data_IF_644324061493
#
_entry.id   IF_644324061493
#
_cell.length_a   1.000
_cell.length_b   1.000
_cell.length_c   1.000
_cell.angle_alpha   90.00
_cell.angle_beta   90.00
_cell.angle_gamma   90.00
#
_symmetry.space_group_name_H-M   'P 1'
#
loop_
_entity.id
_entity.type
_entity.pdbx_description
1 polymer ?
#
# COMPACT_ATOMS: atom_id res chain seq x y z
N UNK A 1 0.86 -18.18 20.64
CA UNK A 1 0.35 -17.82 19.47
C UNK A 1 -1.20 -16.87 19.99
N UNK A 2 -0.74 -16.01 19.33
CA UNK A 2 -1.64 -14.54 19.47
C UNK A 2 -2.69 -15.11 18.17
N UNK A 3 -4.21 -15.44 18.70
CA UNK A 3 -5.12 -16.20 17.43
C UNK A 3 -5.86 -14.82 17.66
N UNK A 4 -5.56 -14.28 15.64
CA UNK A 4 -6.30 -13.50 14.99
C UNK A 4 -7.92 -14.24 14.69
N UNK A 5 -8.67 -13.51 15.60
CA UNK A 5 -10.19 -13.96 15.70
C UNK A 5 -10.77 -13.01 14.26
N UNK A 6 -11.58 -13.81 13.73
CA UNK A 6 -12.56 -13.06 12.08
C UNK A 6 -11.58 -12.71 11.38
N UNK A 7 -10.40 -13.56 11.02
CA UNK A 7 -9.75 -13.73 9.74
C UNK A 7 -10.09 -14.87 9.04
N UNK A 8 -10.46 -15.99 8.87
CA UNK A 8 -11.22 -16.95 8.57
C UNK A 8 -12.64 -16.88 9.17
N UNK A 9 -13.92 -16.77 7.83
CA UNK A 9 -14.83 -16.78 8.56
C UNK A 9 -15.83 -17.85 6.95
N UNK A 10 -17.10 -18.38 7.42
CA UNK A 10 -17.72 -19.25 7.30
C UNK A 10 -18.40 -18.13 5.84
N UNK A 11 -18.08 -18.64 4.41
CA UNK A 11 -18.55 -17.48 3.47
C UNK A 11 -19.99 -17.09 3.34
N UNK A 12 -20.45 -16.28 3.35
CA UNK A 12 -21.94 -15.66 3.07
C UNK A 12 -22.42 -16.21 1.74
N UNK A 13 -23.73 -16.70 1.72
CA UNK A 13 -24.37 -16.75 0.41
C UNK A 13 -25.87 -16.63 0.56
N UNK A 14 -26.40 -15.61 1.09
CA UNK A 14 -27.82 -14.96 0.80
C UNK A 14 -28.26 -14.28 -0.63
N UNK A 15 -26.91 -14.06 -0.92
CA UNK A 15 -27.28 -13.49 -2.61
C UNK A 15 -25.92 -13.40 -2.88
N UNK A 16 -26.22 -13.86 -4.65
CA UNK A 16 -24.71 -14.20 -5.33
C UNK A 16 -24.29 -12.68 -4.92
N UNK A 17 -24.45 -11.34 -4.96
CA UNK A 17 -23.88 -9.93 -4.17
C UNK A 17 -23.29 -10.10 -3.07
N UNK A 18 -24.31 -10.98 -2.26
CA UNK A 18 -23.83 -10.91 -1.12
C UNK A 18 -22.15 -11.78 -1.08
N UNK A 19 -22.00 -12.57 -1.71
CA UNK A 19 -20.72 -13.79 -1.78
C UNK A 19 -19.64 -13.05 -2.43
N UNK A 20 -19.68 -11.89 -3.61
CA UNK A 20 -18.84 -11.45 -3.91
C UNK A 20 -18.35 -10.30 -3.54
N UNK A 21 -19.35 -9.58 -2.49
CA UNK A 21 -19.05 -8.67 -1.38
C UNK A 21 -18.20 -9.03 -0.52
N UNK A 22 -18.75 -10.24 0.25
CA UNK A 22 -17.64 -10.85 1.30
C UNK A 22 -16.12 -11.17 1.17
N UNK A 23 -15.91 -11.57 -0.09
CA UNK A 23 -14.82 -12.21 -0.70
C UNK A 23 -14.20 -10.85 -0.75
N UNK A 24 -14.44 -9.55 -1.45
CA UNK A 24 -13.36 -8.59 -1.33
C UNK A 24 -13.43 -7.64 -0.16
N UNK A 25 -13.82 -8.10 0.92
CA UNK A 25 -14.31 -7.57 2.76
C UNK A 25 -12.48 -7.38 3.47
N UNK A 26 -12.33 -5.98 3.87
CA UNK A 26 -11.13 -6.49 4.79
C UNK A 26 -11.18 -5.64 5.66
N UNK A 27 -10.27 -6.42 7.31
CA UNK A 27 -10.40 -6.18 8.26
C UNK A 27 -9.80 -5.74 9.25
N UNK A 28 -9.72 -4.32 9.65
CA UNK A 28 -8.27 -3.48 10.47
C UNK A 28 -8.28 -4.48 11.76
N UNK A 29 -7.26 -4.89 12.17
CA UNK A 29 -6.94 -5.39 13.37
C UNK A 29 -6.91 -4.69 14.46
N UNK A 30 -8.10 -4.24 15.09
CA UNK A 30 -8.25 -3.08 15.69
C UNK A 30 -9.40 -3.67 17.01
N UNK A 31 -8.89 -3.61 17.95
CA UNK A 31 -10.64 -4.08 19.24
C UNK A 31 -11.69 -3.54 19.12
N UNK A 32 -12.53 -3.58 19.05
CA UNK A 32 -13.96 -3.29 18.91
C UNK A 32 -14.49 -2.13 19.68
N UNK A 33 -14.31 -2.84 21.07
CA UNK A 33 -14.22 -1.73 22.08
C UNK A 33 -13.56 -0.29 22.13
N UNK A 34 -12.57 -0.04 21.42
CA UNK A 34 -12.21 1.06 20.97
C UNK A 34 -12.94 2.43 20.85
N UNK A 35 -13.64 3.14 20.94
CA UNK A 35 -14.55 4.36 20.44
C UNK A 35 -13.26 5.37 19.23
N UNK A 36 -11.90 4.93 18.96
CA UNK A 36 -11.27 5.27 17.92
C UNK A 36 -11.71 6.02 17.04
N UNK A 37 -12.02 7.48 16.59
CA UNK A 37 -12.71 8.13 15.23
C UNK A 37 -11.82 7.67 14.34
N UNK A 38 -10.52 8.34 14.58
CA UNK A 38 -9.80 8.58 13.22
C UNK A 38 -9.67 6.98 12.81
N UNK A 39 -9.38 5.75 12.81
CA UNK A 39 -9.43 4.31 11.94
C UNK A 39 -10.19 4.39 11.01
N UNK A 40 -11.77 4.94 11.73
CA UNK A 40 -12.89 4.80 11.32
C UNK A 40 -13.55 5.28 10.43
N UNK A 41 -12.82 7.20 10.26
CA UNK A 41 -13.21 7.59 9.73
C UNK A 41 -13.01 7.61 7.99
N UNK A 42 -13.70 7.92 6.81
CA UNK A 42 -13.22 7.85 5.51
C UNK A 42 -12.00 8.87 5.25
N UNK A 43 -11.40 8.60 4.34
CA UNK A 43 -9.91 9.06 4.56
C UNK A 43 -9.67 9.38 2.95
N UNK A 44 -9.36 10.43 2.55
CA UNK A 44 -8.95 10.97 0.96
C UNK A 44 -8.08 9.92 0.28
N UNK A 45 -7.55 9.31 0.67
CA UNK A 45 -6.35 8.25 0.37
C UNK A 45 -7.47 6.97 0.18
N UNK A 46 -8.39 6.63 0.89
CA UNK A 46 -9.57 5.79 0.22
C UNK A 46 -10.19 5.63 -1.33
N UNK A 47 -9.80 6.65 -1.68
CA UNK A 47 -10.69 6.88 -2.96
C UNK A 47 -9.88 6.37 -4.29
N UNK A 48 -10.48 5.30 -5.08
CA UNK A 48 -9.96 4.07 -5.95
C UNK A 48 -9.45 3.05 -5.48
N UNK A 49 -9.67 3.60 -4.08
CA UNK A 49 -9.25 1.95 -3.76
C UNK A 49 -10.15 1.21 -2.83
N UNK A 50 -11.00 1.36 -1.88
CA UNK A 50 -12.32 1.06 -1.37
C UNK A 50 -13.52 1.81 -1.89
N UNK A 51 -14.75 0.99 -1.31
CA UNK A 51 -15.81 1.31 -1.67
C UNK A 51 -16.64 2.74 -0.39
N UNK A 52 -16.95 3.55 -0.55
CA UNK A 52 -16.61 4.78 0.50
C UNK A 52 -17.50 4.84 1.25
N UNK A 53 -18.95 3.51 0.89
CA UNK A 53 -20.31 3.55 1.49
C UNK A 53 -20.28 2.24 2.08
N UNK A 54 -19.62 1.05 1.18
CA UNK A 54 -19.99 -0.13 2.16
C UNK A 54 -19.24 -0.84 3.10
N UNK A 55 -19.76 -0.35 4.67
CA UNK A 55 -19.65 -0.43 5.77
C UNK A 55 -20.45 -1.17 6.85
N UNK A 56 -20.07 -1.83 7.62
CA UNK A 56 -21.79 -2.49 8.52
C UNK A 56 -21.84 -1.33 9.54
N UNK A 57 -22.54 -1.36 10.24
CA UNK A 57 -23.09 -0.48 10.84
C UNK A 57 -22.81 -0.45 12.76
N UNK A 58 -22.82 -0.12 13.16
CA UNK A 58 -22.22 -0.37 14.80
C UNK A 58 -20.46 -0.14 15.05
N UNK A 59 -20.51 -1.07 15.74
CA UNK A 59 -18.54 -0.90 16.44
C UNK A 59 -17.93 -1.40 15.18
N UNK A 60 -18.57 -1.62 14.48
CA UNK A 60 -17.39 -2.40 13.11
C UNK A 60 -17.87 -1.22 11.93
N UNK A 61 -17.99 -0.20 12.41
CA UNK A 61 -18.30 0.81 11.20
C UNK A 61 -16.71 1.64 11.23
N UNK A 62 -16.46 1.79 9.69
CA UNK A 62 -15.08 2.04 9.16
C UNK A 62 -13.90 0.90 9.25
N UNK A 63 -14.00 0.29 10.31
CA UNK A 63 -12.80 -0.93 10.73
C UNK A 63 -13.18 -2.27 9.22
N UNK A 64 -14.13 -2.31 9.08
CA UNK A 64 -14.58 -3.57 7.65
C UNK A 64 -14.65 -3.05 6.87
N UNK A 65 -14.04 -2.92 5.73
CA UNK A 65 -14.16 -2.27 4.53
C UNK A 65 -14.36 -3.25 3.13
N UNK A 66 -14.76 -3.07 2.05
CA UNK A 66 -14.40 -3.80 1.22
C UNK A 66 -13.79 -2.80 -0.42
N UNK A 67 -13.15 -3.51 -1.17
CA UNK A 67 -12.44 -2.98 -2.17
C UNK A 67 -13.11 -2.68 -3.46
N UNK A 68 -12.72 -1.52 -4.03
CA UNK A 68 -13.84 -0.77 -4.81
C UNK A 68 -13.39 -1.84 -6.10
N UNK A 69 -14.52 -1.67 -7.25
CA UNK A 69 -14.13 -3.07 -8.24
C UNK A 69 -12.78 -2.75 -8.96
N UNK A 70 -12.27 -1.20 -9.43
CA UNK A 70 -10.74 -1.81 -9.61
C UNK A 70 -9.70 -1.87 -9.03
N UNK A 71 -9.81 -1.74 -7.77
CA UNK A 71 -8.85 -2.16 -6.58
C UNK A 71 -8.17 -3.56 -7.26
N UNK A 72 -6.90 -3.18 -7.30
CA UNK A 72 -5.41 -4.51 -7.65
C UNK A 72 -4.49 -4.55 -6.44
N UNK A 73 -4.22 -5.84 -5.40
CA UNK A 73 -3.65 -5.73 -4.52
C UNK A 73 -2.46 -6.08 -5.19
N UNK A 74 -1.07 -5.48 -4.50
CA UNK A 74 0.39 -6.19 -5.22
C UNK A 74 0.08 -7.63 -4.55
N UNK A 75 0.84 -7.99 -5.99
CA UNK A 75 1.63 -9.61 -5.37
C UNK A 75 2.97 -9.90 -5.19
N UNK A 76 3.47 -8.95 -5.08
CA UNK A 76 5.18 -8.75 -4.87
C UNK A 76 5.78 -8.54 -6.59
N UNK A 77 7.32 -8.04 -6.84
CA UNK A 77 8.17 -8.24 -7.62
C UNK A 77 9.67 -8.30 -7.33
N UNK A 78 10.50 -8.97 -7.79
CA UNK A 78 11.77 -8.67 -7.36
C UNK A 78 11.97 -7.37 -7.63
N UNK A 79 13.26 -6.64 -6.72
CA UNK A 79 13.71 -5.24 -6.32
C UNK A 79 14.91 -5.29 -7.34
N UNK A 80 16.03 -6.28 -7.60
CA UNK A 80 17.04 -6.39 -8.29
C UNK A 80 16.93 -5.91 -9.52
N UNK A 81 16.34 -6.33 -10.23
CA UNK A 81 16.10 -5.76 -12.05
C UNK A 81 15.83 -3.80 -12.13
N UNK A 82 14.63 -3.41 -10.83
CA UNK A 82 14.72 -2.03 -11.09
C UNK A 82 16.04 -1.11 -10.86
N UNK A 83 17.04 -1.96 -9.58
CA UNK A 83 18.35 -1.24 -9.17
C UNK A 83 19.04 -1.42 -10.36
N UNK A 84 19.09 -2.51 -11.00
CA UNK A 84 20.48 -2.21 -12.22
C UNK A 84 20.06 -1.26 -13.58
N UNK A 85 17.96 -1.42 -13.78
CA UNK A 85 17.95 -0.55 -14.30
C UNK A 85 17.85 1.05 -14.09
N UNK A 86 18.31 1.30 -13.09
CA UNK A 86 18.61 2.88 -12.40
C UNK A 86 19.85 2.88 -12.75
N UNK A 87 20.89 2.11 -12.25
CA UNK A 87 22.38 1.74 -12.22
C UNK A 87 22.70 2.06 -13.88
N UNK A 88 22.27 1.21 -14.99
CA UNK A 88 22.15 1.68 -15.97
C UNK A 88 21.88 3.01 -16.84
N UNK A 89 20.93 3.84 -16.03
CA UNK A 89 20.86 5.10 -16.58
C UNK A 89 21.51 6.00 -15.82
N UNK A 90 22.23 5.93 -15.27
CA UNK A 90 23.14 7.04 -14.34
C UNK A 90 23.09 7.53 -12.71
N UNK A 91 22.43 6.18 -12.12
CA UNK A 91 21.95 6.34 -10.60
C UNK A 91 23.67 6.12 -10.27
N UNK A 92 24.36 6.62 -9.13
CA UNK A 92 25.74 6.19 -8.73
C UNK A 92 24.62 5.98 -7.27
N UNK A 93 25.24 4.55 -7.06
CA UNK A 93 25.37 3.45 -5.57
C UNK A 93 25.64 4.55 -4.64
N UNK A 94 25.16 3.87 -3.05
CA UNK A 94 25.30 5.07 -2.13
C UNK A 94 26.68 4.64 -1.89
N UNK A 95 27.58 3.48 -1.94
CA UNK A 95 28.98 3.50 -1.80
C UNK A 95 30.15 4.69 -2.49
N UNK A 96 29.41 5.03 -3.93
CA UNK A 96 30.12 5.83 -4.79
C UNK A 96 29.72 6.86 -4.45
N UNK A 97 28.69 7.40 -3.97
CA UNK A 97 28.76 8.75 -3.31
C UNK A 97 29.53 10.21 -2.37
N UNK A 98 30.00 10.93 -2.89
CA UNK A 98 30.47 12.01 -2.38
C UNK A 98 29.68 12.84 -2.16
N UNK A 99 29.02 13.16 -1.09
CA UNK A 99 28.02 14.21 -0.41
C UNK A 99 28.59 15.62 -0.87
N UNK A 100 30.04 15.77 -1.01
CA UNK A 100 30.51 16.84 -1.25
C UNK A 100 30.33 17.32 -2.02
N UNK A 101 30.69 16.54 -3.33
CA UNK A 101 30.88 17.03 -4.88
C UNK A 101 29.39 16.98 -5.35
N UNK A 102 28.70 16.31 -4.72
CA UNK A 102 27.09 17.02 -5.56
C UNK A 102 25.95 16.81 -4.35
N UNK A 103 26.14 17.69 -3.56
CA UNK A 103 24.93 18.59 -2.28
C UNK A 103 23.52 18.06 -2.50
N UNK A 104 23.32 18.42 -3.73
CA UNK A 104 21.92 18.78 -4.26
C UNK A 104 21.37 17.01 -4.82
N UNK A 105 22.12 15.85 -5.07
CA UNK A 105 21.73 15.15 -5.61
C UNK A 105 20.36 14.09 -4.76
N UNK A 106 19.55 13.99 -6.11
CA UNK A 106 18.04 13.31 -4.98
C UNK A 106 18.03 11.82 -4.79
N UNK A 107 17.87 11.26 -3.49
CA UNK A 107 18.43 10.34 -3.07
C UNK A 107 17.12 9.23 -3.53
N UNK A 108 17.77 8.27 -3.42
CA UNK A 108 16.51 7.04 -4.23
C UNK A 108 16.48 5.62 -3.64
N UNK A 109 15.16 5.98 -3.10
CA UNK A 109 14.74 4.81 -2.31
C UNK A 109 13.85 3.50 -3.02
N UNK A 110 14.31 2.34 -2.30
CA UNK A 110 13.82 1.33 -3.31
C UNK A 110 13.46 0.38 -2.11
N UNK A 111 12.08 0.17 -1.80
CA UNK A 111 11.21 -0.79 -0.79
C UNK A 111 11.70 -0.13 0.92
N UNK A 112 12.69 1.26 1.20
CA UNK A 112 13.09 1.87 2.10
C UNK A 112 14.52 2.12 2.49
N UNK A 113 14.88 1.06 1.38
CA UNK A 113 16.71 1.63 1.65
C UNK A 113 16.81 1.92 0.35
N UNK A 114 18.01 2.75 1.11
CA UNK A 114 18.67 4.05 -0.10
C UNK A 114 19.31 3.33 -0.91
N UNK A 115 19.59 3.59 -1.83
CA UNK A 115 20.17 2.29 -2.91
C UNK A 115 21.36 3.30 -3.54
N UNK A 116 20.85 4.99 -3.77
CA UNK A 116 21.49 5.54 -4.48
C UNK A 116 21.31 6.44 -4.72
N UNK A 117 21.84 7.54 -5.67
CA UNK A 117 21.52 9.06 -5.99
C UNK A 117 21.56 9.52 -6.81
N UNK A 118 21.03 10.09 -8.05
CA UNK A 118 20.97 10.40 -8.88
C UNK A 118 20.68 12.04 -9.37
N UNK A 119 21.59 12.84 -10.27
CA UNK A 119 21.46 14.45 -10.34
C UNK A 119 20.74 14.78 -11.00
N UNK A 120 19.55 13.81 -11.79
CA UNK A 120 18.79 14.41 -12.87
C UNK A 120 17.86 14.00 -12.88
N UNK A 121 17.20 13.84 -11.34
CA UNK A 121 16.31 12.66 -11.64
C UNK A 121 14.47 12.79 -12.69
N UNK A 122 14.30 13.89 -12.78
CA UNK A 122 13.55 14.08 -13.87
C UNK A 122 13.90 13.32 -15.29
N UNK A 123 14.84 13.57 -15.75
CA UNK A 123 15.56 12.55 -16.89
C UNK A 123 14.95 11.04 -16.70
N UNK A 124 15.93 10.38 -15.26
CA UNK A 124 15.31 9.16 -15.12
C UNK A 124 13.86 8.73 -14.87
N UNK A 125 12.82 10.02 -14.39
CA UNK A 125 11.53 9.39 -14.38
C UNK A 125 10.81 9.22 -15.97
N UNK A 126 11.36 9.83 -16.58
CA UNK A 126 10.69 10.04 -17.59
C UNK A 126 10.78 8.78 -19.01
N UNK A 127 11.78 7.82 -17.97
CA UNK A 127 12.47 6.88 -18.80
C UNK A 127 12.22 5.86 -18.47
N UNK A 128 11.13 6.06 -17.52
CA UNK A 128 10.43 4.78 -16.71
C UNK A 128 8.99 4.30 -17.34
#
# INVERSE_FOLDING_TARGET
MSSTAGVSQVLNRYTFASTLSHLRRTNTPIGRDGKLAKPRQLHNTHWGLVCPAETPEGQACGLVKNLSLMCYVSVGSPAEPLIDFMINRGMEVIEEYEPLRYPHATKIFVNGTWVGVHQDPKHLVDQV
#
